data_IF_140923641846
#
_entry.id   IF_140923641846
#
_cell.length_a   1.000
_cell.length_b   1.000
_cell.length_c   1.000
_cell.angle_alpha   90.00
_cell.angle_beta   90.00
_cell.angle_gamma   90.00
#
_symmetry.space_group_name_H-M   'P 1'
#
loop_
_entity.id
_entity.type
_entity.pdbx_description
1 polymer ?
#
# COMPACT_ATOMS: atom_id res chain seq x y z
N UNK A 1 -15.94 -33.14 18.23
CA UNK A 1 -15.41 -32.31 19.40
C UNK A 1 -15.17 -30.91 19.35
N UNK A 2 -15.33 -30.52 20.49
CA UNK A 2 -16.15 -29.05 20.58
C UNK A 2 -14.60 -28.05 20.59
N UNK A 3 -14.37 -27.60 19.87
CA UNK A 3 -13.77 -26.79 19.38
C UNK A 3 -13.73 -25.56 20.89
N UNK A 4 -12.50 -25.67 21.76
CA UNK A 4 -12.92 -25.15 22.84
C UNK A 4 -12.74 -23.43 22.39
N UNK A 5 -13.21 -22.71 22.89
CA UNK A 5 -13.20 -21.50 22.58
C UNK A 5 -11.84 -20.92 23.42
N UNK A 6 -10.77 -21.01 22.87
CA UNK A 6 -9.24 -20.40 23.04
C UNK A 6 -9.31 -19.08 22.54
N UNK A 7 -8.24 -18.18 23.47
CA UNK A 7 -8.44 -16.72 23.20
C UNK A 7 -7.19 -16.69 22.63
N UNK A 8 -6.55 -17.70 21.77
CA UNK A 8 -5.14 -17.05 21.41
C UNK A 8 -5.52 -17.89 20.31
N UNK A 9 -4.37 -17.06 19.53
CA UNK A 9 -4.42 -17.46 17.95
C UNK A 9 -3.37 -19.10 18.15
N UNK A 10 -4.13 -19.77 17.73
CA UNK A 10 -3.00 -21.33 17.41
C UNK A 10 -3.22 -21.00 16.19
N UNK A 11 -1.96 -20.81 15.44
CA UNK A 11 -1.94 -21.59 13.89
C UNK A 11 -2.08 -23.09 14.01
N UNK A 12 -2.72 -23.66 12.66
CA UNK A 12 -2.19 -25.23 12.14
C UNK A 12 -0.63 -25.24 12.00
N UNK A 13 0.08 -26.61 11.83
CA UNK A 13 1.31 -26.46 11.64
C UNK A 13 1.61 -26.79 10.39
N UNK A 14 2.56 -25.42 9.58
CA UNK A 14 2.52 -25.12 7.93
C UNK A 14 3.50 -24.57 8.32
N UNK A 15 3.98 -25.25 6.74
CA UNK A 15 5.92 -24.90 6.08
C UNK A 15 6.09 -23.30 5.94
N UNK A 16 4.73 -22.88 6.04
CA UNK A 16 5.15 -21.64 5.11
C UNK A 16 5.97 -20.35 5.50
N UNK A 17 5.72 -20.31 7.00
CA UNK A 17 7.09 -19.37 7.74
C UNK A 17 8.33 -19.07 7.29
N UNK A 18 8.87 -21.11 7.53
CA UNK A 18 10.29 -21.66 7.56
C UNK A 18 10.78 -21.18 5.82
N UNK A 19 9.56 -21.52 5.12
CA UNK A 19 10.15 -21.35 3.53
C UNK A 19 9.81 -20.00 3.30
N UNK A 20 8.84 -18.79 3.48
CA UNK A 20 9.06 -17.78 3.45
C UNK A 20 10.56 -16.88 3.81
N UNK A 21 10.90 -17.33 5.13
CA UNK A 21 12.34 -16.97 5.72
C UNK A 21 13.16 -17.33 4.69
N UNK A 22 13.85 -18.27 4.39
CA UNK A 22 14.54 -18.75 3.64
C UNK A 22 14.61 -18.04 2.21
N UNK A 23 13.29 -18.49 1.70
CA UNK A 23 13.30 -17.16 0.49
C UNK A 23 13.46 -15.74 0.36
N UNK A 24 12.94 -15.19 1.20
CA UNK A 24 13.69 -13.98 1.42
C UNK A 24 15.27 -13.49 2.11
N UNK A 25 15.63 -14.66 2.25
CA UNK A 25 17.57 -14.63 2.45
C UNK A 25 17.80 -14.91 1.90
N UNK A 26 17.55 -15.86 0.23
CA UNK A 26 17.59 -16.21 -0.93
C UNK A 26 17.57 -14.80 -1.76
N UNK A 27 16.91 -14.12 -2.01
CA UNK A 27 15.88 -12.87 -2.24
C UNK A 27 17.28 -11.94 -2.04
N UNK A 28 17.30 -11.75 -0.74
CA UNK A 28 18.74 -10.25 0.01
C UNK A 28 19.96 -10.99 -1.01
N UNK A 29 20.58 -12.20 -1.24
CA UNK A 29 21.81 -12.85 -1.46
C UNK A 29 21.44 -12.71 -3.00
N UNK A 30 20.25 -12.59 -3.84
CA UNK A 30 20.12 -12.30 -5.08
C UNK A 30 20.43 -11.42 -5.47
N UNK A 31 20.22 -9.96 -4.51
CA UNK A 31 20.07 -8.70 -5.00
C UNK A 31 21.80 -8.01 -5.06
N UNK A 32 22.26 -8.94 -3.77
CA UNK A 32 24.20 -8.47 -4.14
C UNK A 32 24.34 -9.43 -5.14
N UNK A 33 24.23 -10.27 -5.52
CA UNK A 33 24.41 -11.06 -6.95
C UNK A 33 23.95 -10.31 -8.29
N UNK A 34 23.53 -9.36 -8.13
CA UNK A 34 22.67 -8.93 -9.14
C UNK A 34 23.19 -7.70 -9.21
N UNK A 35 23.49 -7.23 -8.67
CA UNK A 35 24.58 -5.48 -8.22
C UNK A 35 26.08 -5.94 -8.57
N UNK A 36 26.75 -7.07 -8.00
CA UNK A 36 28.07 -6.77 -8.07
C UNK A 36 28.59 -7.97 -9.78
N UNK A 37 27.37 -9.06 -9.80
CA UNK A 37 28.12 -9.59 -10.87
C UNK A 37 26.72 -9.43 -12.43
N UNK A 38 25.90 -8.77 -12.25
CA UNK A 38 24.77 -8.16 -13.55
C UNK A 38 24.03 -9.59 -13.42
N UNK A 39 23.94 -10.52 -12.77
CA UNK A 39 23.09 -11.88 -12.69
C UNK A 39 21.42 -11.75 -12.10
N UNK A 40 20.90 -11.33 -13.13
CA UNK A 40 19.37 -10.58 -13.14
C UNK A 40 18.38 -12.07 -12.89
N UNK A 41 19.08 -13.09 -13.38
CA UNK A 41 17.74 -14.19 -13.45
C UNK A 41 17.29 -14.68 -11.88
N UNK A 42 18.80 -14.80 -11.32
CA UNK A 42 18.54 -15.77 -9.66
C UNK A 42 17.89 -14.98 -9.22
N UNK A 43 17.78 -13.26 -9.29
CA UNK A 43 16.54 -12.42 -8.22
C UNK A 43 15.41 -12.65 -9.46
N UNK A 44 14.89 -12.77 -10.35
CA UNK A 44 13.83 -13.10 -10.88
C UNK A 44 13.21 -14.36 -10.30
N UNK A 45 13.76 -15.33 -10.90
CA UNK A 45 13.63 -16.54 -9.96
C UNK A 45 12.94 -16.36 -8.33
N UNK A 46 13.94 -16.10 -7.55
CA UNK A 46 13.48 -15.89 -6.34
C UNK A 46 12.33 -14.80 -6.26
N UNK A 47 12.09 -13.98 -7.22
CA UNK A 47 11.06 -12.96 -6.30
C UNK A 47 9.71 -14.27 -6.88
N UNK A 48 9.81 -15.01 -7.86
CA UNK A 48 8.91 -15.73 -8.42
C UNK A 48 8.39 -16.89 -7.02
N UNK A 49 9.40 -17.42 -6.62
CA UNK A 49 9.22 -18.26 -5.29
C UNK A 49 8.22 -17.41 -4.04
N UNK A 50 8.91 -16.02 -3.80
CA UNK A 50 8.57 -15.61 -2.65
C UNK A 50 6.94 -15.47 -2.98
N UNK A 51 6.81 -14.94 -4.19
CA UNK A 51 5.38 -14.74 -4.84
C UNK A 51 4.23 -15.72 -4.41
N UNK A 52 4.99 -17.35 -5.25
CA UNK A 52 3.66 -18.31 -4.60
C UNK A 52 4.26 -19.06 -3.45
N UNK A 53 4.79 -18.13 -2.86
CA UNK A 53 4.72 -19.07 -1.30
C UNK A 53 3.67 -17.86 -0.50
N UNK A 54 3.86 -16.83 -0.86
CA UNK A 54 2.78 -16.17 -0.27
C UNK A 54 1.50 -16.24 -0.80
N UNK A 55 1.30 -16.46 -2.17
CA UNK A 55 -0.18 -16.78 -2.79
C UNK A 55 -0.88 -18.20 -1.73
N UNK A 56 0.22 -18.97 -1.45
CA UNK A 56 -0.10 -20.32 -1.22
C UNK A 56 -0.16 -20.05 0.33
N UNK A 57 0.53 -19.41 0.62
CA UNK A 57 0.20 -18.95 2.40
C UNK A 57 -1.25 -18.34 2.57
N UNK A 58 -1.39 -17.56 1.83
CA UNK A 58 -2.32 -16.20 2.28
C UNK A 58 -4.04 -17.27 1.68
N UNK A 59 -3.84 -18.49 0.63
CA UNK A 59 -4.78 -19.32 0.29
C UNK A 59 -5.08 -20.00 1.76
N UNK A 60 -4.48 -20.58 2.38
CA UNK A 60 -5.27 -21.28 3.50
C UNK A 60 -5.57 -20.33 4.54
N UNK A 61 -4.98 -19.10 4.75
CA UNK A 61 -5.55 -18.29 5.61
C UNK A 61 -6.68 -18.36 5.21
N UNK A 62 -7.08 -18.11 4.18
CA UNK A 62 -8.31 -17.36 3.53
C UNK A 62 -9.39 -19.12 4.03
N UNK A 63 -8.96 -20.13 3.81
CA UNK A 63 -9.46 -21.12 4.08
C UNK A 63 -9.78 -21.46 5.10
N UNK A 64 -8.66 -21.37 6.08
CA UNK A 64 -8.73 -20.92 7.62
C UNK A 64 -10.02 -20.34 7.93
N UNK A 65 -10.33 -18.97 7.78
CA UNK A 65 -11.52 -18.29 7.70
C UNK A 65 -12.72 -18.41 7.41
N UNK A 66 -13.07 -19.15 6.25
CA UNK A 66 -14.11 -19.58 5.51
C UNK A 66 -14.59 -20.99 5.79
N UNK A 67 -13.59 -22.31 5.40
CA UNK A 67 -14.09 -23.27 5.70
C UNK A 67 -13.69 -23.99 6.72
N UNK A 68 -13.27 -23.63 7.46
CA UNK A 68 -12.76 -24.15 8.90
C UNK A 68 -13.22 -23.50 9.94
N UNK A 69 -13.76 -22.29 10.44
CA UNK A 69 -14.59 -21.35 11.20
C UNK A 69 -13.53 -21.23 12.50
N UNK A 70 -12.02 -21.13 11.81
CA UNK A 70 -10.88 -20.65 13.01
C UNK A 70 -11.11 -19.34 13.59
N UNK A 71 -11.26 -18.67 12.46
CA UNK A 71 -11.79 -16.61 13.56
C UNK A 71 -13.15 -16.87 14.11
N UNK A 72 -12.76 -16.85 15.61
CA UNK A 72 -13.69 -16.44 16.32
C UNK A 72 -13.55 -15.26 16.58
N UNK A 73 -14.52 -14.45 16.99
CA UNK A 73 -14.69 -12.87 18.03
C UNK A 73 -13.09 -12.12 18.28
N UNK A 74 -12.88 -12.91 19.35
CA UNK A 74 -11.43 -13.04 19.64
C UNK A 74 -10.38 -12.73 18.53
N UNK A 75 -10.15 -13.48 18.17
CA UNK A 75 -9.32 -13.44 16.56
C UNK A 75 -9.22 -12.29 15.79
N UNK A 76 -11.00 -12.68 15.45
CA UNK A 76 -11.17 -11.05 14.67
C UNK A 76 -10.46 -9.79 15.23
N UNK A 77 -10.63 -9.59 16.53
CA UNK A 77 -10.29 -8.57 17.35
C UNK A 77 -8.67 -7.94 17.64
N UNK A 78 -7.78 -9.35 17.57
CA UNK A 78 -6.41 -9.29 17.44
C UNK A 78 -6.25 -8.99 16.05
N UNK A 79 -6.66 -9.27 14.97
CA UNK A 79 -6.53 -9.38 13.65
C UNK A 79 -6.60 -7.52 13.54
N UNK A 80 -7.91 -7.15 13.24
CA UNK A 80 -8.16 -5.57 13.83
C UNK A 80 -6.75 -5.09 14.55
N UNK A 81 -6.32 -5.41 15.74
CA UNK A 81 -5.38 -4.78 16.45
C UNK A 81 -3.91 -4.71 15.28
N UNK A 82 -3.51 -5.68 15.01
CA UNK A 82 -2.44 -6.23 14.41
C UNK A 82 -2.17 -4.97 13.01
N UNK A 83 -3.64 -5.13 12.08
CA UNK A 83 -3.78 -4.02 11.15
C UNK A 83 -3.34 -2.67 11.81
N UNK A 84 -4.13 -2.44 12.90
CA UNK A 84 -3.52 -0.94 13.19
C UNK A 84 -2.41 -0.73 13.83
N UNK A 85 -1.37 -1.60 14.27
CA UNK A 85 -0.05 -1.74 14.81
C UNK A 85 0.98 -1.64 13.26
N UNK A 86 0.18 -2.27 12.15
CA UNK A 86 0.69 -2.24 10.82
C UNK A 86 0.62 -0.83 10.39
N UNK A 87 -0.52 -0.15 10.32
CA UNK A 87 -0.66 1.15 10.09
C UNK A 87 0.16 2.11 10.35
N UNK A 88 0.26 2.15 12.01
CA UNK A 88 0.76 2.70 12.75
C UNK A 88 2.35 2.99 12.59
N UNK A 89 2.80 1.66 11.86
CA UNK A 89 4.24 1.41 11.44
C UNK A 89 4.50 1.71 10.20
N UNK A 90 3.83 1.77 9.21
CA UNK A 90 3.63 2.67 7.83
C UNK A 90 3.85 4.00 8.23
N UNK A 91 2.92 4.79 9.48
CA UNK A 91 2.91 6.12 9.54
C UNK A 91 4.12 6.33 9.40
N UNK A 92 4.90 6.17 10.55
CA UNK A 92 6.62 6.41 11.24
C UNK A 92 7.13 6.37 9.76
N UNK A 93 7.05 5.62 9.07
CA UNK A 93 8.20 5.51 7.65
C UNK A 93 8.02 6.57 6.77
N UNK A 94 6.85 7.17 6.72
CA UNK A 94 6.50 8.28 6.29
C UNK A 94 6.59 9.57 6.80
N UNK A 95 6.65 9.86 8.43
CA UNK A 95 7.15 10.66 8.99
C UNK A 95 8.61 11.29 8.92
N UNK A 96 8.98 10.03 9.35
CA UNK A 96 10.25 9.94 8.31
C UNK A 96 11.24 10.70 7.04
N UNK A 97 10.07 10.35 5.85
CA UNK A 97 10.21 10.91 4.42
C UNK A 97 10.40 12.50 4.69
N UNK A 98 9.07 12.98 5.50
CA UNK A 98 8.39 13.94 5.60
C UNK A 98 9.50 15.13 6.67
N UNK A 99 9.80 14.65 7.50
CA UNK A 99 11.42 14.83 8.50
C UNK A 99 12.26 15.23 7.55
N UNK A 100 12.88 14.36 6.81
CA UNK A 100 13.84 14.52 5.37
C UNK A 100 13.47 15.66 4.95
N UNK A 101 12.46 16.16 3.98
CA UNK A 101 12.13 17.17 3.40
C UNK A 101 12.25 18.47 4.49
N UNK A 102 11.58 18.62 5.30
CA UNK A 102 11.53 19.56 6.45
C UNK A 102 12.74 20.41 6.86
N UNK A 103 13.46 19.24 7.22
CA UNK A 103 14.83 19.36 7.71
C UNK A 103 15.81 20.06 6.47
N UNK A 104 15.81 19.46 5.46
CA UNK A 104 16.40 20.14 4.52
C UNK A 104 15.47 21.50 3.84
N UNK A 105 14.48 21.97 3.38
CA UNK A 105 13.67 22.84 3.16
C UNK A 105 13.83 24.01 4.35
N UNK A 106 13.83 23.98 5.43
CA UNK A 106 13.94 24.74 6.69
C UNK A 106 15.26 25.55 7.02
N UNK A 107 16.30 24.32 7.08
CA UNK A 107 17.38 25.00 7.09
C UNK A 107 18.00 24.27 5.60
N UNK A 108 18.36 24.89 4.74
CA UNK A 108 18.92 24.52 3.73
C UNK A 108 20.68 24.80 3.56
N UNK A 109 21.17 23.69 2.92
CA UNK A 109 22.52 23.79 3.19
C UNK A 109 23.25 24.94 2.44
N UNK A 110 24.85 25.62 2.86
CA UNK A 110 25.31 26.44 2.67
C UNK A 110 25.96 26.08 0.78
N UNK A 111 26.23 24.83 0.22
CA UNK A 111 26.42 24.40 -0.69
C UNK A 111 25.47 24.38 -1.92
N UNK A 112 23.77 24.46 -1.35
CA UNK A 112 22.65 24.67 -1.80
C UNK A 112 22.49 26.38 -2.29
N UNK A 113 23.56 27.32 -1.64
CA UNK A 113 23.25 28.70 -1.67
C UNK A 113 22.15 29.47 -0.06
N UNK A 114 21.94 28.58 0.44
CA UNK A 114 20.95 28.83 1.53
C UNK A 114 19.61 29.33 0.91
N UNK A 115 19.50 28.63 0.00
CA UNK A 115 18.05 28.80 -0.67
C UNK A 115 17.31 27.83 -1.16
N UNK A 116 16.04 27.79 -0.81
CA UNK A 116 15.04 26.89 -1.18
C UNK A 116 13.96 27.33 -1.54
N UNK A 117 13.22 26.66 -2.81
CA UNK A 117 13.64 25.40 -3.52
C UNK A 117 15.51 25.53 -4.54
N UNK A 118 16.06 24.65 -4.50
CA UNK A 118 17.41 24.29 -5.32
C UNK A 118 16.94 25.49 -6.47
N UNK A 119 18.27 26.04 -7.09
CA UNK A 119 18.38 26.96 -8.40
C UNK A 119 18.16 25.65 -9.49
N UNK A 120 17.28 26.42 -10.21
CA UNK A 120 17.18 24.96 -11.82
C UNK A 120 16.57 24.26 -11.24
N UNK A 121 15.79 23.97 -10.33
CA UNK A 121 14.41 23.07 -10.11
C UNK A 121 12.80 23.43 -10.73
N UNK A 122 12.87 22.99 -11.88
CA UNK A 122 11.32 23.21 -12.22
C UNK A 122 10.28 22.76 -11.61
N UNK A 123 9.35 22.97 -10.18
CA UNK A 123 8.53 22.21 -9.99
C UNK A 123 7.67 22.07 -10.96
N UNK A 124 6.39 20.90 -10.00
CA UNK A 124 5.27 20.67 -10.92
C UNK A 124 4.55 21.70 -10.50
N UNK A 125 3.39 22.10 -11.63
CA UNK A 125 1.81 22.87 -10.78
C UNK A 125 1.29 22.35 -10.07
N UNK A 126 0.55 22.35 -8.79
CA UNK A 126 0.04 21.76 -7.94
C UNK A 126 -1.48 21.56 -8.65
N UNK A 127 -1.65 22.84 -9.34
CA UNK A 127 -3.38 23.12 -9.97
C UNK A 127 -3.42 22.18 -11.30
N UNK A 128 -2.78 21.36 -11.82
CA UNK A 128 -2.73 20.45 -12.66
C UNK A 128 -3.01 18.61 -12.86
N UNK A 129 -1.74 18.20 -12.81
CA UNK A 129 -2.21 16.77 -12.57
C UNK A 129 -1.89 16.32 -10.89
N UNK A 130 -1.21 17.18 -10.17
CA UNK A 130 -1.46 16.81 -8.21
C UNK A 130 -3.00 17.12 -8.48
N UNK A 131 -3.44 18.27 -8.55
CA UNK A 131 -4.65 18.22 -8.28
C UNK A 131 -6.03 16.95 -8.29
N UNK A 132 -5.90 16.93 -9.78
CA UNK A 132 -6.62 15.42 -10.41
C UNK A 132 -6.10 14.69 -9.95
N UNK A 133 -5.07 14.32 -9.25
CA UNK A 133 -4.95 12.87 -8.53
C UNK A 133 -5.78 12.90 -6.94
N UNK A 134 -5.13 14.30 -6.60
CA UNK A 134 -6.38 14.30 -4.99
C UNK A 134 -7.47 14.35 -5.42
N UNK A 135 -8.39 14.65 -6.62
CA UNK A 135 -9.51 14.73 -6.69
C UNK A 135 -10.04 12.98 -6.85
N UNK A 136 -9.17 12.42 -7.77
CA UNK A 136 -9.07 10.97 -7.57
C UNK A 136 -9.18 9.77 -6.57
N UNK A 137 -8.00 10.32 -5.81
CA UNK A 137 -7.78 9.38 -4.67
C UNK A 137 -9.40 9.60 -3.47
N UNK A 138 -9.77 11.32 -3.41
CA UNK A 138 -10.44 11.47 -2.83
C UNK A 138 -11.86 10.59 -3.12
N UNK A 139 -12.33 10.80 -4.27
CA UNK A 139 -13.45 10.10 -4.80
C UNK A 139 -13.29 8.62 -4.60
N UNK A 140 -12.08 7.90 -4.82
CA UNK A 140 -11.79 6.30 -4.50
C UNK A 140 -12.59 6.45 -3.11
N UNK A 141 -12.18 7.07 -1.79
CA UNK A 141 -11.89 7.03 -0.65
C UNK A 141 -13.91 7.04 -0.26
N UNK A 142 -14.39 7.86 -1.06
CA UNK A 142 -15.98 7.96 -1.35
C UNK A 142 -16.75 6.92 -1.50
N UNK A 143 -16.46 6.35 -2.68
CA UNK A 143 -16.48 4.74 -3.28
C UNK A 143 -16.44 3.31 -2.78
N UNK A 144 -15.12 3.45 -1.64
CA UNK A 144 -14.91 2.51 -0.92
C UNK A 144 -15.70 2.72 0.12
N UNK A 145 -16.29 3.72 0.71
CA UNK A 145 -17.00 3.69 2.27
C UNK A 145 -18.27 3.54 1.41
N UNK A 146 -19.14 3.78 0.27
CA UNK A 146 -20.38 3.33 0.01
C UNK A 146 -20.11 2.36 -0.33
N UNK A 147 -19.47 0.83 -0.43
CA UNK A 147 -18.83 0.01 -0.95
C UNK A 147 -19.45 -1.21 0.55
N UNK A 148 -18.54 -0.34 1.45
CA UNK A 148 -19.22 -0.82 3.03
C UNK A 148 -20.27 -0.82 3.55
N UNK A 149 -20.97 0.56 3.05
CA UNK A 149 -22.65 0.81 3.33
C UNK A 149 -23.76 -0.27 2.53
N UNK A 150 -23.37 -0.46 1.28
CA UNK A 150 -24.08 -1.11 0.33
C UNK A 150 -23.85 -2.76 0.70
N UNK A 151 -22.60 -3.15 0.96
CA UNK A 151 -22.03 -4.82 1.82
C UNK A 151 -22.95 -4.81 3.46
N UNK A 152 -23.21 -4.19 4.32
CA UNK A 152 -23.44 -4.37 5.08
C UNK A 152 -25.45 -4.01 4.99
N UNK A 153 -25.82 -3.32 4.29
CA UNK A 153 -27.07 -3.19 3.30
C UNK A 153 -27.49 -4.88 3.15
N UNK A 154 -26.39 -5.65 2.54
CA UNK A 154 -26.49 -7.06 1.80
C UNK A 154 -27.01 -6.54 0.41
N UNK A 155 -26.58 -5.54 -0.14
CA UNK A 155 -26.46 -5.11 -1.72
C UNK A 155 -26.01 -5.62 -2.64
N UNK A 156 -25.51 -6.78 -3.10
CA UNK A 156 -23.99 -7.67 -3.47
C UNK A 156 -24.49 -6.59 -4.93
N UNK A 157 -25.36 -6.52 -5.81
CA UNK A 157 -24.61 -5.91 -7.20
C UNK A 157 -24.06 -4.51 -7.32
N UNK A 158 -24.54 -3.56 -6.19
CA UNK A 158 -24.19 -2.35 -5.50
C UNK A 158 -22.78 -2.47 -4.84
N UNK A 159 -22.53 -3.11 -4.29
CA UNK A 159 -21.20 -3.30 -3.32
C UNK A 159 -19.98 -4.04 -4.60
N UNK A 160 -20.42 -5.15 -5.87
CA UNK A 160 -18.82 -5.17 -6.38
C UNK A 160 -19.46 -3.91 -7.32
N UNK A 161 -20.30 -3.45 -8.18
CA UNK A 161 -20.04 -2.13 -8.59
C UNK A 161 -19.31 -1.06 -8.10
N UNK A 162 -19.13 -0.80 -6.85
CA UNK A 162 -18.48 0.49 -6.21
C UNK A 162 -17.40 0.09 -5.79
N UNK A 163 -17.09 -0.91 -5.58
CA UNK A 163 -15.69 -2.02 -5.72
C UNK A 163 -14.72 -1.87 -6.37
N UNK A 164 -15.09 -2.06 -8.54
CA UNK A 164 -15.08 -2.26 -8.61
C UNK A 164 -14.22 -0.77 -9.22
N UNK A 165 -15.57 0.49 -9.53
CA UNK A 165 -15.05 1.75 -9.32
C UNK A 165 -13.97 2.14 -8.70
N UNK A 166 -13.84 1.79 -7.57
CA UNK A 166 -12.44 2.46 -6.46
C UNK A 166 -11.50 1.93 -7.25
N UNK A 167 -10.90 0.42 -7.90
CA UNK A 167 -10.45 -0.16 -8.28
C UNK A 167 -9.57 0.74 -9.50
N UNK A 168 -10.65 1.40 -10.27
CA UNK A 168 -10.37 1.52 -11.76
C UNK A 168 -9.73 3.20 -11.27
N UNK A 169 -10.45 3.88 -10.76
CA UNK A 169 -10.05 4.92 -9.85
C UNK A 169 -8.54 4.99 -9.43
N UNK A 170 -7.98 3.85 -8.73
CA UNK A 170 -6.92 3.70 -8.13
C UNK A 170 -5.74 3.19 -9.52
N UNK A 171 -5.79 2.68 -10.63
CA UNK A 171 -5.53 2.23 -11.52
C UNK A 171 -5.28 3.90 -12.60
N UNK A 172 -6.10 4.44 -12.59
CA UNK A 172 -6.21 5.81 -12.87
C UNK A 172 -5.23 6.23 -12.64
N UNK A 173 -4.88 6.78 -11.17
CA UNK A 173 -3.95 7.53 -10.23
C UNK A 173 -2.80 6.88 -10.41
N UNK A 174 -2.35 5.69 -10.55
CA UNK A 174 -1.26 5.07 -10.79
C UNK A 174 -0.47 5.75 -11.90
N UNK A 175 -1.94 5.60 -13.20
CA UNK A 175 -1.26 6.00 -14.94
C UNK A 175 -0.97 7.73 -14.83
N UNK A 176 -1.44 8.59 -13.93
CA UNK A 176 -1.46 9.69 -13.96
C UNK A 176 0.20 10.10 -12.93
N UNK A 177 0.11 9.39 -12.13
CA UNK A 177 1.75 9.17 -11.81
C UNK A 177 2.45 8.83 -12.40
N UNK A 178 2.67 8.02 -13.14
CA UNK A 178 3.53 7.82 -13.87
C UNK A 178 3.94 8.78 -14.66
N UNK A 179 2.74 9.23 -15.25
CA UNK A 179 3.45 10.36 -17.17
C UNK A 179 3.68 11.69 -16.06
N UNK A 180 2.99 11.83 -14.89
CA UNK A 180 3.91 12.96 -13.91
C UNK A 180 5.81 12.55 -13.91
N UNK A 181 5.73 11.26 -13.73
CA UNK A 181 7.48 11.16 -13.68
C UNK A 181 8.06 11.25 -14.71
N UNK A 182 7.80 10.98 -16.01
CA UNK A 182 7.69 11.24 -17.38
C UNK A 182 7.90 12.58 -17.87
N UNK A 183 7.24 13.44 -17.53
CA UNK A 183 7.26 14.95 -17.71
C UNK A 183 8.33 15.78 -16.50
N UNK A 184 8.63 15.33 -15.51
CA UNK A 184 9.66 15.71 -14.77
C UNK A 184 11.18 15.98 -15.41
N UNK A 185 11.31 17.74 -14.90
CA UNK A 185 12.88 18.22 -15.42
C UNK A 185 13.69 17.94 -14.62
N UNK A 186 13.27 16.96 -13.56
CA UNK A 186 14.38 16.47 -12.41
C UNK A 186 14.39 15.22 -12.31
N UNK A 187 15.54 14.57 -12.09
CA UNK A 187 15.66 13.38 -11.54
C UNK A 187 16.25 12.93 -10.08
N UNK A 188 16.23 11.73 -9.68
CA UNK A 188 16.37 11.15 -8.38
C UNK A 188 17.66 11.83 -8.11
N UNK A 189 19.10 12.55 -8.77
CA UNK A 189 20.26 12.52 -8.24
C UNK A 189 20.64 13.99 -8.61
N UNK A 190 19.72 14.48 -8.99
CA UNK A 190 20.25 16.55 -9.28
C UNK A 190 19.89 16.89 -8.03
N UNK A 191 19.31 16.81 -7.11
CA UNK A 191 19.29 17.09 -5.79
C UNK A 191 18.63 16.88 -4.33
N UNK A 192 18.84 17.17 -3.02
CA UNK A 192 18.00 16.68 -1.80
C UNK A 192 16.92 16.46 -1.99
N UNK A 193 15.94 17.79 -3.24
CA UNK A 193 14.61 17.83 -3.13
C UNK A 193 14.11 16.98 -4.58
N UNK A 194 15.28 16.25 -5.66
CA UNK A 194 14.60 14.92 -6.31
C UNK A 194 14.54 13.90 -5.61
N UNK A 195 15.89 13.37 -4.43
CA UNK A 195 15.87 12.44 -4.00
C UNK A 195 14.63 12.16 -2.85
N UNK A 196 14.30 13.01 -2.31
CA UNK A 196 13.42 12.89 -1.26
C UNK A 196 11.80 12.98 -2.01
N UNK A 197 11.51 13.84 -2.88
CA UNK A 197 10.35 13.68 -3.68
C UNK A 197 10.22 12.42 -3.96
N UNK A 198 11.17 11.48 -5.23
CA UNK A 198 10.77 10.31 -5.29
C UNK A 198 10.92 9.01 -4.63
N UNK A 199 11.49 9.42 -3.68
CA UNK A 199 11.50 8.42 -2.24
C UNK A 199 9.91 8.80 -1.72
N UNK A 200 9.39 9.71 -1.63
CA UNK A 200 8.49 9.76 -0.73
C UNK A 200 6.96 9.63 -1.54
N UNK A 201 6.99 10.32 -3.06
CA UNK A 201 6.15 9.89 -3.58
C UNK A 201 6.06 8.18 -4.48
N UNK A 202 7.50 8.00 -4.82
CA UNK A 202 7.69 6.17 -4.95
C UNK A 202 7.22 5.36 -3.93
N UNK A 203 7.33 4.99 -2.78
CA UNK A 203 6.75 4.44 -1.76
C UNK A 203 5.34 4.55 -1.75
N UNK A 204 5.14 5.89 -1.99
CA UNK A 204 3.28 5.88 -1.91
C UNK A 204 2.97 5.45 -3.01
N UNK A 205 3.21 5.26 -4.21
CA UNK A 205 2.98 4.47 -5.12
C UNK A 205 3.02 3.23 -4.69
N UNK A 206 3.69 2.38 -4.52
CA UNK A 206 3.59 1.24 -4.43
C UNK A 206 3.16 0.56 -3.14
N UNK A 207 2.53 1.67 -2.03
CA UNK A 207 1.23 1.47 -1.10
C UNK A 207 -0.09 1.39 -1.72
N UNK A 208 0.18 2.76 -2.95
CA UNK A 208 -1.45 2.33 -4.03
C UNK A 208 -1.15 1.07 -4.63
N UNK A 209 0.31 0.61 -4.79
CA UNK A 209 -0.39 -0.78 -5.68
C UNK A 209 -0.78 -1.92 -4.91
N UNK A 210 0.12 -1.92 -3.37
CA UNK A 210 -0.31 -3.31 -2.58
C UNK A 210 -1.88 -2.83 -2.17
N UNK A 211 -2.08 -1.78 -2.06
CA UNK A 211 -3.69 -1.28 -1.61
C UNK A 211 -4.97 -1.79 -2.66
N UNK A 212 -4.77 -1.75 -4.02
CA UNK A 212 -4.84 -2.23 -5.15
C UNK A 212 -4.99 -3.44 -5.30
N UNK A 213 -4.11 -4.46 -5.10
CA UNK A 213 -3.81 -5.94 -4.64
C UNK A 213 -5.00 -6.09 -3.74
N UNK A 214 -4.99 -5.38 -2.21
CA UNK A 214 -6.02 -6.11 -1.40
C UNK A 214 -7.37 -5.83 -1.52
N UNK A 215 -7.80 -4.54 -2.49
CA UNK A 215 -9.24 -4.47 -2.61
C UNK A 215 -9.71 -5.42 -4.16
N UNK A 216 -8.82 -5.98 -5.06
CA UNK A 216 -8.88 -6.84 -6.12
C UNK A 216 -8.64 -8.27 -5.74
N UNK A 217 -8.44 -8.67 -4.17
CA UNK A 217 -8.59 -10.10 -3.60
C UNK A 217 -10.08 -9.78 -3.07
N UNK A 218 -10.37 -8.77 -2.21
CA UNK A 218 -11.63 -8.98 -1.63
C UNK A 218 -12.76 -8.77 -3.04
N UNK A 219 -12.68 -8.51 -3.90
CA UNK A 219 -13.64 -8.07 -4.85
C UNK A 219 -13.56 -9.88 -5.65
N UNK A 220 -12.64 -10.49 -5.56
CA UNK A 220 -13.14 -12.10 -5.98
C UNK A 220 -13.74 -13.02 -4.72
N UNK A 221 -12.94 -12.42 -3.40
CA UNK A 221 -13.93 -13.42 -2.17
C UNK A 221 -15.14 -12.55 -2.24
N UNK A 222 -15.52 -11.69 -2.83
CA UNK A 222 -17.13 -10.86 -2.58
C UNK A 222 -18.00 -11.95 -3.74
N UNK A 223 -17.15 -12.13 -5.24
CA UNK A 223 -17.29 -13.12 -6.32
C UNK A 223 -17.84 -13.95 -5.86
N UNK A 224 -17.15 -14.91 -5.47
CA UNK A 224 -17.21 -16.64 -4.45
C UNK A 224 -17.92 -16.24 -3.51
N UNK A 225 -18.69 -15.51 -2.98
CA UNK A 225 -19.67 -15.19 -1.74
C UNK A 225 -19.28 -15.55 -0.28
N UNK A 226 -17.49 -15.27 -0.51
CA UNK A 226 -17.05 -15.23 0.67
C UNK A 226 -16.81 -14.47 1.83
N UNK A 227 -17.09 -13.42 1.74
CA UNK A 227 -17.72 -12.36 2.08
C UNK A 227 -19.44 -11.98 2.74
N UNK A 228 -19.70 -11.74 3.92
CA UNK A 228 -21.34 -11.52 4.42
C UNK A 228 -21.27 -10.51 5.11
N UNK A 229 -22.32 -9.58 5.10
CA UNK A 229 -22.57 -8.85 5.98
C UNK A 229 -22.36 -9.01 7.42
N UNK A 230 -22.28 -10.21 8.58
CA UNK A 230 -21.92 -9.97 9.79
C UNK A 230 -20.16 -10.45 9.75
N UNK A 231 -19.51 -11.22 8.86
CA UNK A 231 -17.86 -11.05 8.63
C UNK A 231 -17.20 -11.10 7.04
N UNK A 232 -16.91 -9.95 7.05
CA UNK A 232 -16.46 -8.99 6.10
C UNK A 232 -14.83 -8.00 6.54
N UNK A 233 -14.15 -8.92 7.46
CA UNK A 233 -13.21 -8.00 7.87
C UNK A 233 -12.22 -8.37 7.04
N UNK A 234 -11.86 -8.77 5.88
CA UNK A 234 -10.99 -8.73 4.74
C UNK A 234 -10.92 -7.49 3.96
N UNK A 235 -12.16 -7.58 4.00
CA UNK A 235 -12.44 -5.57 3.74
C UNK A 235 -12.71 -4.45 4.32
N UNK A 236 -12.88 -4.57 5.93
CA UNK A 236 -12.78 -3.39 6.74
C UNK A 236 -11.47 -3.19 6.79
N UNK A 237 -10.12 -4.51 6.91
CA UNK A 237 -8.91 -4.24 6.95
C UNK A 237 -8.38 -3.23 5.47
N UNK A 238 -8.75 -3.56 4.14
CA UNK A 238 -8.33 -3.33 3.40
C UNK A 238 -8.69 -1.84 3.05
N UNK A 239 -9.67 -1.48 3.43
CA UNK A 239 -10.47 -0.07 3.58
C UNK A 239 -9.85 0.96 4.34
N UNK A 240 -9.52 0.57 5.43
CA UNK A 240 -8.50 0.70 6.59
C UNK A 240 -7.30 1.32 5.72
N UNK A 241 -6.70 0.69 5.40
CA UNK A 241 -5.11 0.67 4.61
C UNK A 241 -5.27 1.44 3.43
N UNK A 242 -6.43 1.45 2.49
CA UNK A 242 -7.00 2.55 1.71
C UNK A 242 -7.08 3.86 2.39
N UNK A 243 -7.66 4.52 3.00
CA UNK A 243 -7.85 5.31 3.90
C UNK A 243 -6.86 5.98 4.52
N UNK A 244 -6.00 5.20 5.11
CA UNK A 244 -4.54 5.37 5.28
C UNK A 244 -3.51 6.39 4.14
N UNK A 245 -3.67 5.57 3.08
CA UNK A 245 -2.94 5.72 1.83
C UNK A 245 -3.43 7.39 1.29
N UNK A 246 -4.20 7.83 1.30
CA UNK A 246 -5.29 8.69 1.18
C UNK A 246 -4.69 10.33 1.86
N UNK A 247 -5.04 9.36 3.13
CA UNK A 247 -4.53 10.77 4.28
C UNK A 247 -2.62 10.99 3.96
N UNK A 248 -2.26 10.18 3.45
CA UNK A 248 -0.91 10.12 3.47
C UNK A 248 0.09 11.21 1.45
N UNK A 249 -1.86 10.78 0.96
CA UNK A 249 -1.35 11.42 -0.41
C UNK A 249 -1.60 12.98 0.34
N UNK A 250 -2.74 13.18 0.73
CA UNK A 250 -2.79 14.61 1.06
C UNK A 250 -1.49 15.19 1.57
N UNK A 251 -1.03 14.94 2.53
CA UNK A 251 0.75 15.48 3.34
C UNK A 251 1.60 15.38 2.52
N UNK A 252 1.82 14.38 1.43
CA UNK A 252 2.67 14.52 0.61
C UNK A 252 2.11 16.00 -0.77
N UNK A 253 1.28 15.93 -0.68
CA UNK A 253 0.45 17.28 -2.19
C UNK A 253 0.72 18.45 -1.42
N UNK A 254 0.39 18.66 0.18
CA UNK A 254 0.67 19.79 0.46
C UNK A 254 1.80 20.00 1.10
N UNK A 255 3.31 19.33 0.91
CA UNK A 255 4.45 19.47 1.42
C UNK A 255 5.50 19.54 0.16
N UNK A 256 5.04 18.55 -1.18
CA UNK A 256 6.25 18.43 -2.34
C UNK A 256 5.70 19.48 -3.51
N UNK A 257 3.76 19.68 -3.35
CA UNK A 257 3.70 20.04 -4.70
C UNK A 257 3.42 21.61 -4.05
N UNK A 258 2.88 21.80 -2.90
CA UNK A 258 2.26 23.05 -2.36
C UNK A 258 2.88 24.08 -1.82
N UNK A 259 3.53 23.55 -0.89
CA UNK A 259 4.96 24.33 0.16
C UNK A 259 5.90 25.13 -0.90
N UNK A 260 6.19 24.40 -1.81
CA UNK A 260 6.98 24.69 -2.51
C UNK A 260 7.18 25.76 -3.83
N UNK A 261 5.90 25.77 -4.46
CA UNK A 261 5.20 27.45 -5.02
C UNK A 261 4.74 28.20 -4.49
#
# INVERSE_FOLDING_TARGET
>A
MSKINQPYFILNLSPWPILMSTNIFNMMISNIMMLNFKMNSFMMMNLIMVMTISITWWRDIIRESTFQGNHNFYIMNLIKFSMILFIISEMFLFISFFWNFLHNSLAPSIELGLNWPPKNILFFNPMLIPLLNTIILLTSSFTITLTHMYLLNNKKKNTMLFMNLTIILSLYFLILQMIEYKQATFTFSDSIFGSSFYMATGFHGLHVIIGTMFLMLNLMRMKNLHLSFIHHISFELSAWYWHFIDIIWLFLYMTFYWWNN
#
